data_IF_587462143911
#
_entry.id   IF_587462143911
#
_cell.length_a   1.000
_cell.length_b   1.000
_cell.length_c   1.000
_cell.angle_alpha   90.00
_cell.angle_beta   90.00
_cell.angle_gamma   90.00
#
_symmetry.space_group_name_H-M   'P 1'
#
loop_
_entity.id
_entity.type
_entity.pdbx_description
1 polymer ?
#
# COMPACT_ATOMS: atom_id res chain seq x y z
N UNK A 1 -0.48 20.56 -38.90
CA UNK A 1 -1.36 20.67 -37.84
C UNK A 1 -1.19 20.17 -36.57
N UNK A 2 -0.99 19.04 -36.46
CA UNK A 2 0.09 18.24 -35.59
C UNK A 2 1.30 18.59 -34.77
N UNK A 3 2.23 19.97 -35.25
CA UNK A 3 2.93 20.40 -34.90
C UNK A 3 2.30 21.43 -33.63
N UNK A 4 1.87 22.08 -34.34
CA UNK A 4 0.79 23.46 -33.32
C UNK A 4 0.47 22.84 -32.17
N UNK A 5 -0.29 21.84 -31.93
CA UNK A 5 -0.91 20.95 -31.17
C UNK A 5 0.60 19.93 -30.54
N UNK A 6 1.85 19.73 -30.26
CA UNK A 6 3.02 19.08 -29.92
C UNK A 6 3.68 20.49 -29.44
N UNK A 7 3.73 21.54 -30.30
CA UNK A 7 4.19 22.59 -29.31
C UNK A 7 3.38 23.84 -28.52
N UNK A 8 2.17 23.52 -28.57
CA UNK A 8 1.08 23.81 -27.08
C UNK A 8 1.56 22.84 -26.36
N UNK A 9 1.31 21.78 -26.79
CA UNK A 9 1.69 20.95 -25.43
C UNK A 9 3.02 20.86 -24.39
N UNK A 10 3.87 21.16 -25.40
CA UNK A 10 5.52 21.45 -24.72
C UNK A 10 5.31 22.90 -23.98
N UNK A 11 4.76 23.79 -24.27
CA UNK A 11 4.16 25.13 -23.66
C UNK A 11 4.09 24.86 -22.21
N UNK A 12 3.42 24.32 -22.75
CA UNK A 12 1.86 23.41 -21.29
C UNK A 12 3.01 23.08 -20.30
N UNK A 13 3.28 22.01 -20.66
CA UNK A 13 4.21 21.20 -20.02
C UNK A 13 5.48 21.72 -19.15
N UNK A 14 5.74 22.89 -20.18
CA UNK A 14 6.87 23.66 -19.28
C UNK A 14 6.42 24.47 -18.15
N UNK A 15 5.07 24.79 -18.47
CA UNK A 15 4.16 25.41 -17.18
C UNK A 15 3.77 24.69 -16.67
N UNK A 16 3.52 23.49 -16.72
CA UNK A 16 2.82 23.18 -15.50
C UNK A 16 4.33 22.22 -14.62
N UNK A 17 5.38 21.93 -15.46
CA UNK A 17 6.48 21.64 -14.40
C UNK A 17 6.89 22.88 -13.71
N UNK A 18 6.68 24.07 -13.41
CA UNK A 18 7.26 25.18 -12.79
C UNK A 18 6.64 24.96 -11.41
N UNK A 19 7.67 24.63 -10.55
CA UNK A 19 7.31 24.37 -8.50
C UNK A 19 6.01 24.82 -8.73
N UNK A 20 5.72 25.93 -8.73
CA UNK A 20 4.49 26.54 -8.08
C UNK A 20 2.87 25.85 -8.63
N UNK A 21 3.48 25.45 -10.01
CA UNK A 21 2.16 24.86 -10.74
C UNK A 21 2.51 23.46 -10.28
N UNK A 22 3.21 22.82 -10.33
CA UNK A 22 3.59 21.17 -9.52
C UNK A 22 2.91 21.20 -8.48
N UNK A 23 2.95 22.31 -6.95
CA UNK A 23 2.78 22.12 -5.89
C UNK A 23 1.12 22.00 -5.96
N UNK A 24 0.73 23.26 -6.55
CA UNK A 24 -1.26 23.10 -7.09
C UNK A 24 -1.58 22.24 -7.18
N UNK A 25 -1.06 21.18 -8.34
CA UNK A 25 -1.52 19.86 -8.87
C UNK A 25 -1.20 18.84 -7.45
N UNK A 26 0.00 18.99 -7.33
CA UNK A 26 -0.06 18.19 -6.05
C UNK A 26 -1.54 18.27 -4.91
N UNK A 27 -1.79 19.40 -4.20
CA UNK A 27 -2.55 19.93 -3.67
C UNK A 27 -4.04 19.59 -4.23
N UNK A 28 -4.37 19.57 -5.51
CA UNK A 28 -5.47 20.44 -5.70
C UNK A 28 -5.84 18.73 -6.77
N UNK A 29 -5.17 17.83 -7.06
CA UNK A 29 -5.55 16.48 -7.45
C UNK A 29 -4.59 15.38 -6.93
N UNK A 30 -3.61 14.94 -6.26
CA UNK A 30 -2.71 14.06 -5.93
C UNK A 30 -3.14 14.22 -4.59
N UNK A 31 -3.13 15.09 -3.98
CA UNK A 31 -4.00 14.87 -1.89
C UNK A 31 -5.01 14.21 -2.30
N UNK A 32 -6.51 14.93 -2.92
CA UNK A 32 -7.52 14.50 -2.45
C UNK A 32 -7.91 12.95 -3.35
N UNK A 33 -6.85 12.54 -4.57
CA UNK A 33 -6.45 11.14 -5.40
C UNK A 33 -6.32 10.16 -4.14
N UNK A 34 -5.26 10.87 -3.13
CA UNK A 34 -4.15 9.92 -1.96
C UNK A 34 -5.39 9.86 -1.22
N UNK A 35 -5.82 10.90 -0.75
CA UNK A 35 -6.87 10.86 0.06
C UNK A 35 -8.38 10.09 -0.08
N UNK A 36 -8.69 10.14 -1.15
CA UNK A 36 -10.20 8.79 -1.72
C UNK A 36 -9.50 7.68 -1.85
N UNK A 37 -8.11 7.10 -2.01
CA UNK A 37 -7.68 6.01 -2.36
C UNK A 37 -7.37 5.52 -1.25
N UNK A 38 -6.93 6.19 -0.15
CA UNK A 38 -6.39 5.78 0.82
C UNK A 38 -7.61 5.35 1.93
N UNK A 39 -8.71 6.68 1.94
CA UNK A 39 -9.90 6.41 2.77
C UNK A 39 -10.47 5.06 2.34
N UNK A 40 -10.98 4.82 1.40
CA UNK A 40 -11.13 3.14 0.66
C UNK A 40 -10.42 1.97 0.85
N UNK A 41 -8.99 1.97 0.87
CA UNK A 41 -7.96 1.43 1.37
C UNK A 41 -7.80 1.02 2.66
N UNK A 42 -8.24 1.85 3.68
CA UNK A 42 -7.95 1.71 4.97
C UNK A 42 -9.01 0.71 5.50
N UNK A 43 -9.81 0.90 5.29
CA UNK A 43 -10.21 -0.59 5.62
C UNK A 43 -10.19 -1.91 5.14
N UNK A 44 -9.47 -1.88 4.52
CA UNK A 44 -9.26 -3.49 3.85
C UNK A 44 -7.73 -3.79 4.09
N UNK A 45 -6.96 -2.69 4.21
CA UNK A 45 -5.83 -3.37 4.98
C UNK A 45 -5.76 -3.23 6.35
N UNK A 46 -6.54 -2.74 6.72
CA UNK A 46 -7.11 -2.92 8.49
C UNK A 46 -7.30 -4.28 8.76
N UNK A 47 -8.30 -5.19 8.01
CA UNK A 47 -9.15 -6.12 8.27
C UNK A 47 -7.87 -7.25 7.57
N UNK A 48 -7.23 -6.50 6.63
CA UNK A 48 -6.20 -8.22 6.26
C UNK A 48 -5.25 -8.12 6.98
N UNK A 49 -5.00 -7.09 7.80
CA UNK A 49 -3.73 -6.71 8.89
C UNK A 49 -4.24 -8.02 9.98
N UNK A 50 -5.59 -8.03 10.76
CA UNK A 50 -5.93 -8.33 11.26
C UNK A 50 -5.73 -9.85 11.07
N UNK A 51 -6.46 -10.14 9.94
CA UNK A 51 -6.50 -11.92 9.10
C UNK A 51 -4.74 -12.35 9.29
N UNK A 52 -4.54 -11.33 9.00
CA UNK A 52 -3.16 -11.82 9.09
C UNK A 52 -1.92 -11.84 10.26
N UNK A 53 -2.42 -11.21 11.70
CA UNK A 53 -2.23 -11.21 12.83
C UNK A 53 -2.84 -12.90 13.15
N UNK A 54 -3.97 -13.14 13.15
CA UNK A 54 -4.77 -14.29 13.51
C UNK A 54 -4.36 -15.70 12.96
N UNK A 55 -3.86 -15.65 11.93
CA UNK A 55 -3.04 -16.49 11.24
C UNK A 55 -1.87 -16.85 11.69
N UNK A 56 -1.18 -16.02 11.70
CA UNK A 56 0.47 -15.54 12.46
C UNK A 56 0.20 -16.19 13.73
N UNK A 57 -0.67 -15.93 14.76
CA UNK A 57 -1.53 -16.46 15.82
C UNK A 57 -0.94 -17.88 15.58
N UNK A 58 -2.31 -18.63 14.72
CA UNK A 58 -2.36 -20.05 14.58
C UNK A 58 -1.11 -20.62 14.14
N UNK A 59 -0.57 -20.10 13.11
CA UNK A 59 0.74 -20.69 12.93
C UNK A 59 2.10 -20.78 14.43
N UNK A 60 1.69 -19.67 15.00
CA UNK A 60 2.92 -20.38 16.12
C UNK A 60 2.05 -21.15 17.05
N UNK A 61 1.09 -21.15 17.40
CA UNK A 61 0.44 -22.07 18.28
C UNK A 61 0.45 -23.81 17.89
N UNK A 62 0.03 -23.79 16.22
CA UNK A 62 0.67 -24.97 15.71
C UNK A 62 1.67 -25.30 16.34
N UNK A 63 3.07 -24.76 15.70
CA UNK A 63 4.60 -24.78 16.36
C UNK A 63 4.69 -24.91 17.78
N UNK A 64 4.35 -24.49 18.45
CA UNK A 64 4.35 -24.57 20.00
C UNK A 64 4.07 -26.31 19.84
N UNK A 65 2.23 -26.79 19.61
CA UNK A 65 1.83 -28.06 19.74
C UNK A 65 2.88 -28.88 19.24
N UNK A 66 3.58 -28.37 18.12
CA UNK A 66 4.17 -29.54 17.27
C UNK A 66 5.76 -30.26 18.09
N UNK A 67 6.65 -28.93 19.05
CA UNK A 67 7.56 -28.81 19.69
C UNK A 67 6.91 -29.47 20.82
N UNK A 68 5.58 -29.31 21.67
CA UNK A 68 5.86 -29.83 22.77
C UNK A 68 5.25 -31.21 22.56
N UNK A 69 5.14 -31.56 21.37
CA UNK A 69 4.83 -33.20 21.12
C UNK A 69 5.84 -33.74 21.26
N UNK A 70 6.61 -33.34 20.00
CA UNK A 70 7.84 -33.62 20.00
C UNK A 70 8.55 -33.84 21.32
N UNK A 71 8.61 -32.92 22.30
CA UNK A 71 9.57 -33.28 23.53
C UNK A 71 9.03 -34.15 23.71
N UNK A 72 8.15 -34.40 24.44
CA UNK A 72 6.56 -35.32 25.09
C UNK A 72 7.53 -36.94 24.53
N UNK A 73 7.37 -37.06 23.30
CA UNK A 73 7.94 -38.48 22.71
C UNK A 73 9.37 -38.76 22.53
N UNK A 74 10.07 -37.66 23.16
CA UNK A 74 11.65 -38.02 23.05
C UNK A 74 11.79 -38.46 24.45
N UNK A 75 10.47 -38.04 25.86
CA UNK A 75 10.99 -38.57 27.16
C UNK A 75 10.77 -39.94 27.26
N UNK A 76 9.62 -40.50 26.30
CA UNK A 76 9.20 -41.94 27.06
C UNK A 76 10.26 -42.99 26.09
N UNK A 77 11.10 -42.62 25.09
CA UNK A 77 11.78 -43.92 24.96
C UNK A 77 13.62 -43.54 25.43
#
# INVERSE_FOLDING_TARGET
MSSIITELLNKLLVEFKKEKNMTRIQKEVVDPIIHYSFKQMYPYILVTLILFCLTFILALLILLLLLKNNKYTNSLS
#
